data_IF_660957390170
#
_entry.id   IF_660957390170
#
_cell.length_a   1.000
_cell.length_b   1.000
_cell.length_c   1.000
_cell.angle_alpha   90.00
_cell.angle_beta   90.00
_cell.angle_gamma   90.00
#
_symmetry.space_group_name_H-M   'P 1'
#
loop_
_entity.id
_entity.type
_entity.pdbx_description
1 polymer ?
#
# COMPACT_ATOMS: atom_id res chain seq x y z
N UNK A 1 18.78 11.08 10.47
CA UNK A 1 17.89 9.61 10.05
C UNK A 1 17.95 9.14 11.43
N UNK A 2 16.67 8.60 11.53
CA UNK A 2 15.63 8.23 12.72
C UNK A 2 16.35 6.64 13.47
N UNK A 3 16.54 6.50 14.18
CA UNK A 3 16.75 5.25 15.08
C UNK A 3 16.01 4.32 14.19
N UNK A 4 14.64 4.45 14.26
CA UNK A 4 13.66 3.85 13.62
C UNK A 4 14.25 3.03 12.08
N UNK A 5 14.60 3.61 11.31
CA UNK A 5 15.31 3.23 9.89
C UNK A 5 16.34 3.02 10.02
N UNK A 6 17.54 2.54 10.90
CA UNK A 6 18.45 1.85 10.99
C UNK A 6 18.56 0.81 11.14
N UNK A 7 17.41 0.38 12.45
CA UNK A 7 16.24 -0.99 12.60
C UNK A 7 15.81 -1.81 11.51
N UNK A 8 14.99 -0.80 10.65
CA UNK A 8 14.42 -1.12 9.67
C UNK A 8 15.38 -1.88 8.30
N UNK A 9 16.44 -0.77 7.86
CA UNK A 9 17.36 -1.40 6.89
C UNK A 9 17.96 -2.22 7.25
N UNK A 10 18.43 -2.85 8.82
CA UNK A 10 19.29 -3.65 9.06
C UNK A 10 18.36 -5.26 8.90
N UNK A 11 17.25 -5.27 9.37
CA UNK A 11 16.30 -6.08 8.69
C UNK A 11 15.72 -6.58 7.61
N UNK A 12 15.65 -5.67 6.40
CA UNK A 12 16.05 -5.35 4.92
C UNK A 12 17.00 -6.64 4.53
N UNK A 13 18.44 -5.74 5.25
CA UNK A 13 19.37 -6.60 4.57
C UNK A 13 18.96 -7.86 4.88
N UNK A 14 18.81 -8.40 6.52
CA UNK A 14 18.76 -9.89 6.78
C UNK A 14 17.99 -10.75 5.91
N UNK A 15 17.11 -10.35 5.61
CA UNK A 15 15.59 -10.53 4.61
C UNK A 15 16.61 -10.97 3.58
N UNK A 16 17.25 -9.87 2.22
CA UNK A 16 17.68 -10.20 1.58
C UNK A 16 18.85 -11.38 1.51
N UNK A 17 19.89 -11.31 2.40
CA UNK A 17 20.27 -12.62 2.85
C UNK A 17 20.05 -14.47 3.11
N UNK A 18 18.57 -14.10 3.99
CA UNK A 18 17.75 -15.20 4.08
C UNK A 18 17.02 -15.61 2.83
N UNK A 19 16.22 -14.60 2.09
CA UNK A 19 15.85 -15.34 0.35
C UNK A 19 16.57 -15.84 -0.14
N UNK A 20 18.41 -15.61 -0.29
CA UNK A 20 19.05 -16.73 -0.64
C UNK A 20 18.90 -17.96 -0.77
N UNK A 21 18.36 -18.63 0.58
CA UNK A 21 18.34 -19.79 1.11
C UNK A 21 16.61 -20.30 1.13
N UNK A 22 16.03 -19.10 1.60
CA UNK A 22 14.61 -19.34 1.99
C UNK A 22 13.51 -18.41 1.23
N UNK A 23 13.46 -18.59 0.15
CA UNK A 23 12.49 -17.72 -0.92
C UNK A 23 11.26 -16.91 -0.36
N UNK A 24 10.80 -16.10 -0.18
CA UNK A 24 9.49 -15.16 0.33
C UNK A 24 9.74 -15.23 1.61
N UNK A 25 10.51 -15.59 2.50
CA UNK A 25 10.95 -15.11 4.09
C UNK A 25 10.01 -14.26 4.44
N UNK A 26 9.68 -14.34 5.65
CA UNK A 26 9.25 -13.36 6.42
C UNK A 26 9.39 -12.94 7.71
N UNK A 27 9.69 -12.02 7.52
CA UNK A 27 9.20 -11.34 9.43
C UNK A 27 8.15 -11.50 10.18
N UNK A 28 8.39 -12.38 11.01
CA UNK A 28 7.30 -12.61 12.33
C UNK A 28 7.53 -11.84 13.42
N UNK A 29 8.47 -11.66 14.20
CA UNK A 29 8.52 -10.94 15.53
C UNK A 29 9.95 -10.82 15.18
N UNK A 30 10.71 -9.67 15.75
CA UNK A 30 12.14 -8.74 15.89
C UNK A 30 12.19 -8.45 17.51
N UNK A 31 12.47 -8.89 17.90
CA UNK A 31 13.84 -8.58 19.50
C UNK A 31 14.84 -7.76 19.51
N UNK A 32 15.13 -7.12 20.55
CA UNK A 32 16.66 -6.11 21.04
C UNK A 32 17.45 -7.30 20.31
N UNK A 33 18.05 -8.74 20.74
CA UNK A 33 18.65 -9.61 20.12
C UNK A 33 18.38 -10.62 19.52
N UNK A 34 17.12 -11.07 19.21
CA UNK A 34 16.51 -11.55 17.69
C UNK A 34 15.72 -11.34 16.78
N UNK A 35 15.97 -11.89 15.88
CA UNK A 35 14.76 -11.65 14.76
C UNK A 35 14.17 -12.86 14.21
N UNK A 36 13.14 -13.03 14.36
CA UNK A 36 12.60 -14.34 13.48
C UNK A 36 11.34 -14.26 12.44
N UNK A 37 11.81 -15.32 11.63
CA UNK A 37 11.65 -15.44 10.41
C UNK A 37 10.79 -16.88 9.41
N UNK A 38 9.66 -16.63 8.89
CA UNK A 38 8.82 -17.42 8.79
C UNK A 38 8.83 -17.92 6.97
N UNK A 39 9.43 -19.30 6.78
CA UNK A 39 9.46 -19.36 5.32
C UNK A 39 8.43 -20.05 5.21
N UNK A 40 8.02 -19.43 3.58
CA UNK A 40 6.52 -20.22 2.80
C UNK A 40 6.22 -21.83 3.41
N UNK A 41 6.86 -22.72 3.82
CA UNK A 41 6.57 -23.93 4.53
C UNK A 41 5.92 -23.72 5.83
N UNK A 42 6.01 -22.68 6.53
CA UNK A 42 5.63 -22.45 8.08
C UNK A 42 6.85 -22.92 8.67
N UNK A 43 8.07 -22.98 8.45
CA UNK A 43 9.40 -23.43 9.65
C UNK A 43 10.03 -21.75 10.04
N UNK A 44 10.24 -21.75 11.18
CA UNK A 44 10.55 -20.74 12.10
C UNK A 44 12.21 -20.65 11.44
N UNK A 45 12.94 -19.20 11.27
CA UNK A 45 14.18 -19.53 11.39
C UNK A 45 14.74 -18.48 12.52
N UNK A 46 15.23 -18.27 13.77
CA UNK A 46 15.76 -17.65 14.33
C UNK A 46 16.74 -16.90 13.74
N UNK A 47 17.26 -15.27 13.94
CA UNK A 47 18.43 -14.81 13.45
C UNK A 47 19.13 -14.47 14.72
N UNK A 48 20.17 -14.12 15.33
CA UNK A 48 20.59 -13.44 16.46
C UNK A 48 21.08 -12.00 15.64
N UNK A 49 20.59 -11.08 16.26
CA UNK A 49 20.47 -9.67 15.91
C UNK A 49 22.26 -8.98 16.26
N UNK A 50 23.24 -9.72 16.76
CA UNK A 50 24.70 -9.28 17.05
C UNK A 50 25.53 -9.95 15.39
N UNK A 51 25.39 -10.85 15.79
CA UNK A 51 26.25 -12.08 15.11
C UNK A 51 26.00 -12.39 13.65
N UNK A 52 24.54 -12.63 13.32
CA UNK A 52 23.99 -12.73 11.79
C UNK A 52 23.67 -14.14 11.81
N UNK A 53 23.71 -14.77 12.67
CA UNK A 53 23.59 -16.33 12.48
C UNK A 53 22.57 -16.80 12.79
N UNK A 54 22.71 -17.66 12.49
CA UNK A 54 21.05 -18.86 12.32
C UNK A 54 21.57 -19.60 13.87
N UNK A 55 20.05 -19.66 14.56
CA UNK A 55 19.90 -20.58 16.22
C UNK A 55 19.17 -21.67 15.67
N UNK A 56 19.77 -22.91 16.51
CA UNK A 56 19.05 -24.03 16.52
C UNK A 56 17.78 -23.63 17.03
N UNK A 57 16.60 -24.52 16.36
CA UNK A 57 14.90 -24.15 15.91
C UNK A 57 14.60 -24.91 17.50
N UNK A 58 15.22 -26.03 18.07
CA UNK A 58 14.60 -26.67 19.33
C UNK A 58 13.26 -25.97 20.00
N UNK A 59 13.30 -24.97 20.46
CA UNK A 59 12.41 -24.34 21.13
C UNK A 59 11.58 -23.29 20.93
N UNK A 60 12.04 -22.47 19.60
CA UNK A 60 10.95 -21.67 19.03
C UNK A 60 9.90 -21.59 19.11
N UNK A 61 8.78 -22.51 18.96
CA UNK A 61 7.61 -22.29 18.42
C UNK A 61 7.23 -21.96 19.98
N UNK A 62 7.18 -22.00 21.09
CA UNK A 62 6.55 -21.87 22.13
C UNK A 62 7.14 -20.09 23.13
N UNK A 63 8.43 -19.63 22.35
CA UNK A 63 8.64 -18.27 22.61
C UNK A 63 8.09 -17.07 21.90
N UNK A 64 7.49 -17.90 20.42
CA UNK A 64 7.28 -16.89 19.67
C UNK A 64 6.10 -16.76 19.57
N UNK A 65 4.49 -17.84 20.65
CA UNK A 65 3.47 -17.53 20.99
C UNK A 65 3.26 -16.19 21.51
N UNK A 66 3.95 -16.11 23.15
CA UNK A 66 4.44 -15.42 24.36
C UNK A 66 5.15 -14.19 23.98
N UNK A 67 5.91 -13.62 22.72
CA UNK A 67 6.26 -12.72 22.37
C UNK A 67 5.20 -11.71 21.39
N UNK A 68 4.45 -13.06 20.51
CA UNK A 68 3.75 -12.30 19.45
C UNK A 68 2.62 -11.76 19.59
N UNK A 69 2.40 -11.60 21.13
CA UNK A 69 1.06 -11.01 22.04
C UNK A 69 2.09 -10.01 22.35
N UNK A 70 2.98 -9.07 21.86
CA UNK A 70 3.43 -8.16 22.79
C UNK A 70 2.87 -6.83 21.60
N UNK A 71 2.74 -5.85 21.74
CA UNK A 71 2.18 -4.78 21.17
C UNK A 71 3.10 -3.79 20.17
N UNK A 72 4.33 -3.94 20.67
CA UNK A 72 5.86 -3.18 20.56
C UNK A 72 6.25 -4.01 19.08
N UNK A 73 6.53 -5.45 19.18
CA UNK A 73 6.83 -6.30 17.99
C UNK A 73 6.23 -6.46 17.06
N UNK A 74 4.55 -6.17 16.98
CA UNK A 74 3.17 -6.10 16.02
C UNK A 74 3.53 -4.75 15.21
N UNK A 75 4.27 -3.64 16.29
CA UNK A 75 4.11 -2.10 15.39
C UNK A 75 5.65 -2.55 14.63
N UNK A 76 6.38 -2.98 14.92
CA UNK A 76 8.33 -3.28 14.58
C UNK A 76 7.58 -3.99 13.23
N UNK A 77 7.12 -5.26 13.05
CA UNK A 77 6.70 -5.96 12.16
C UNK A 77 5.66 -5.27 10.97
N UNK A 78 4.82 -4.62 11.65
CA UNK A 78 4.09 -4.09 10.23
C UNK A 78 5.45 -2.68 9.50
N UNK A 79 5.48 -1.83 10.71
CA UNK A 79 6.66 -1.33 10.08
C UNK A 79 7.74 -2.02 8.87
N UNK A 80 8.29 -3.13 9.33
CA UNK A 80 8.74 -3.75 8.22
C UNK A 80 8.29 -3.94 7.12
N UNK A 81 7.04 -4.51 7.35
CA UNK A 81 6.10 -4.82 6.13
C UNK A 81 6.51 -3.81 5.04
N UNK A 82 5.62 -2.43 5.60
CA UNK A 82 5.84 -1.14 5.03
C UNK A 82 6.94 -0.65 4.46
N UNK A 83 8.19 -0.60 5.21
CA UNK A 83 9.59 -0.25 4.70
C UNK A 83 9.49 -1.61 3.25
N UNK A 84 10.12 -2.89 3.58
CA UNK A 84 10.12 -4.06 2.76
C UNK A 84 9.53 -3.37 1.13
N UNK A 85 8.38 -3.48 1.38
CA UNK A 85 7.11 -3.30 0.37
C UNK A 85 7.98 -1.96 -0.57
N UNK A 86 8.49 -1.01 0.27
CA UNK A 86 8.64 0.59 -0.37
C UNK A 86 10.03 0.09 -0.94
N UNK A 87 11.30 -0.65 -0.65
CA UNK A 87 12.71 -0.86 -0.96
C UNK A 87 12.47 -2.31 -2.10
N UNK A 88 11.12 -2.49 -2.31
CA UNK A 88 11.01 -3.71 -3.71
C UNK A 88 10.69 -2.30 -4.20
N UNK A 89 9.69 -1.80 -4.34
CA UNK A 89 9.27 -0.99 -5.24
C UNK A 89 10.17 0.16 -5.82
N UNK A 90 10.85 0.11 -5.41
CA UNK A 90 12.73 0.87 -5.76
C UNK A 90 13.29 0.16 -6.46
N UNK A 91 13.27 -1.31 -6.10
CA UNK A 91 14.49 -2.17 -6.67
C UNK A 91 13.90 -2.94 -8.09
N UNK A 92 12.16 -2.64 -8.05
CA UNK A 92 11.87 -3.58 -9.28
C UNK A 92 10.50 -3.24 -9.50
N UNK A 93 9.74 -4.29 -10.35
CA UNK A 93 8.65 -4.04 -10.63
C UNK A 93 7.38 -4.08 -9.75
N UNK A 94 5.97 -3.46 -9.95
CA UNK A 94 4.75 -4.03 -9.04
C UNK A 94 4.44 -5.16 -8.80
N UNK A 95 4.47 -6.11 -10.43
CA UNK A 95 4.00 -7.27 -10.36
C UNK A 95 5.49 -8.01 -9.45
N UNK A 96 5.74 -7.63 -9.34
CA UNK A 96 7.82 -8.78 -8.50
C UNK A 96 7.47 -8.44 -7.02
N UNK A 97 7.26 -7.02 -6.61
CA UNK A 97 6.47 -6.79 -5.53
C UNK A 97 5.46 -7.49 -5.04
N UNK A 98 4.35 -7.53 -5.75
CA UNK A 98 3.00 -8.34 -5.27
C UNK A 98 3.20 -9.48 -5.09
N UNK A 99 4.17 -10.49 -5.87
CA UNK A 99 4.53 -11.67 -5.77
C UNK A 99 5.41 -12.14 -4.28
N UNK A 100 6.48 -11.11 -4.42
CA UNK A 100 7.54 -11.51 -3.13
C UNK A 100 7.01 -11.03 -1.76
N UNK A 101 5.88 -10.46 -1.84
CA UNK A 101 5.20 -9.80 -0.73
C UNK A 101 3.54 -10.82 -0.52
N UNK A 102 3.86 -12.04 -1.40
CA UNK A 102 2.70 -12.57 -1.66
C UNK A 102 1.12 -12.28 -1.40
N UNK A 103 0.70 -10.87 -1.68
CA UNK A 103 -0.27 -10.26 -1.91
C UNK A 103 -1.08 -11.43 -2.87
N UNK A 104 -2.41 -11.24 -2.71
CA UNK A 104 -3.17 -12.09 -3.25
C UNK A 104 -3.57 -11.92 -4.98
N UNK A 105 -3.73 -10.30 -5.23
CA UNK A 105 -3.69 -9.21 -6.33
C UNK A 105 -3.24 -8.05 -6.53
N UNK A 106 -3.32 -7.14 -7.61
CA UNK A 106 -2.93 -6.10 -7.32
C UNK A 106 -4.01 -4.84 -6.72
N UNK A 107 -5.18 -5.75 -6.51
CA UNK A 107 -6.32 -4.58 -5.87
C UNK A 107 -5.94 -4.91 -4.24
N UNK A 108 -5.84 -5.99 -3.91
CA UNK A 108 -4.94 -5.81 -2.03
C UNK A 108 -3.33 -5.07 -2.29
N UNK A 109 -2.77 -4.89 -3.37
CA UNK A 109 -1.40 -4.14 -3.28
C UNK A 109 -1.77 -2.74 -3.41
N UNK A 110 -2.65 -2.16 -4.22
CA UNK A 110 -3.14 -1.12 -3.70
C UNK A 110 -4.13 -0.38 -2.90
N UNK A 111 -4.82 -1.23 -1.91
CA UNK A 111 -5.47 -1.09 -0.84
C UNK A 111 -4.25 -0.88 0.44
N UNK A 112 -3.22 -2.04 0.02
CA UNK A 112 -1.93 -2.17 1.00
C UNK A 112 -1.46 -0.44 0.77
N UNK A 113 -1.08 -0.13 -0.27
CA UNK A 113 -0.32 0.81 -0.74
C UNK A 113 -0.94 2.34 -0.19
N UNK A 114 -2.73 2.44 0.10
CA UNK A 114 -2.34 3.63 1.45
C UNK A 114 -2.88 3.74 2.31
N UNK A 115 -2.13 2.59 2.98
CA UNK A 115 -1.91 2.16 4.78
C UNK A 115 -1.00 3.94 4.53
N UNK A 116 -1.57 4.43 5.67
CA UNK A 116 -0.65 5.50 6.18
C UNK A 116 0.66 5.43 6.30
N UNK A 117 1.01 4.23 6.74
CA UNK A 117 2.64 3.80 6.75
C UNK A 117 3.36 3.65 5.56
N UNK A 118 2.84 3.15 4.63
CA UNK A 118 3.08 2.76 3.01
C UNK A 118 3.29 4.13 2.49
N UNK A 119 2.08 5.25 2.48
CA UNK A 119 2.03 6.08 1.99
C UNK A 119 3.02 7.13 2.36
N UNK A 120 3.54 7.87 3.85
CA UNK A 120 4.46 8.26 4.43
C UNK A 120 5.80 7.81 3.73
N UNK A 121 5.70 6.45 3.81
CA UNK A 121 7.46 6.26 3.53
C UNK A 121 7.21 6.61 1.60
N UNK A 122 6.63 6.04 1.21
CA UNK A 122 6.28 7.01 -0.31
C UNK A 122 6.77 8.21 -0.51
N UNK A 123 5.93 8.92 0.35
CA UNK A 123 6.40 10.34 0.12
C UNK A 123 7.63 10.17 0.55
N UNK A 124 8.46 9.91 1.53
CA UNK A 124 9.89 10.47 2.47
C UNK A 124 10.77 10.25 0.78
N UNK A 125 10.44 9.05 0.18
CA UNK A 125 11.10 8.48 -1.19
C UNK A 125 10.77 9.41 -2.06
N UNK A 126 9.84 9.60 -2.72
CA UNK A 126 9.61 10.57 -3.85
C UNK A 126 10.25 12.06 -3.57
N UNK A 127 11.24 12.61 -2.56
CA UNK A 127 12.14 13.67 -2.15
C UNK A 127 13.53 13.21 -2.85
N UNK A 128 13.33 12.19 -3.55
CA UNK A 128 14.55 11.48 -4.17
C UNK A 128 14.35 11.43 -6.12
N UNK A 129 14.69 12.58 -6.63
CA UNK A 129 14.19 12.33 -8.27
C UNK A 129 14.15 11.20 -8.78
N UNK A 130 15.26 10.90 -9.05
CA UNK A 130 15.41 9.35 -9.39
C UNK A 130 14.18 7.90 -8.86
N UNK A 131 14.48 8.23 -7.75
CA UNK A 131 13.18 6.98 -7.46
C UNK A 131 11.77 7.76 -7.91
N UNK A 132 11.22 9.10 -7.27
CA UNK A 132 10.28 9.56 -8.13
C UNK A 132 9.99 8.81 -9.53
N UNK A 133 10.50 9.11 -10.28
CA UNK A 133 10.64 8.65 -11.64
C UNK A 133 9.71 7.18 -11.69
N UNK A 134 10.69 6.38 -10.80
CA UNK A 134 10.08 4.89 -11.02
C UNK A 134 9.14 4.42 -10.16
N UNK A 135 8.83 5.09 -9.28
CA UNK A 135 7.86 4.99 -8.33
C UNK A 135 6.20 5.84 -9.24
N UNK A 136 6.70 6.54 -9.71
CA UNK A 136 5.23 7.22 -10.53
C UNK A 136 5.47 6.11 -12.06
N UNK A 137 6.62 5.96 -12.53
CA UNK A 137 5.59 4.56 -13.54
C UNK A 137 5.47 3.41 -12.57
N UNK A 138 5.63 3.39 -11.64
CA UNK A 138 5.16 1.51 -10.91
C UNK A 138 3.97 2.58 -10.85
N UNK A 139 3.47 3.34 -10.18
CA UNK A 139 1.77 4.24 -9.92
C UNK A 139 0.90 3.62 -11.35
N UNK A 140 2.01 4.12 -12.45
CA UNK A 140 1.20 4.10 -13.78
C UNK A 140 0.63 3.14 -14.12
N UNK A 141 1.85 1.87 -13.93
CA UNK A 141 1.40 0.30 -13.88
C UNK A 141 -0.08 -0.07 -12.97
N UNK A 142 0.14 0.20 -11.95
CA UNK A 142 -0.88 -0.42 -10.70
C UNK A 142 -2.57 0.21 -11.12
N UNK A 143 -2.31 1.78 -11.65
CA UNK A 143 -3.92 2.49 -12.08
C UNK A 143 -4.35 1.56 -12.94
N UNK A 144 -3.41 1.94 -14.33
CA UNK A 144 -4.12 0.95 -15.69
C UNK A 144 -4.38 -0.53 -15.04
N UNK A 145 -3.46 -1.19 -13.91
CA UNK A 145 -4.16 -2.73 -13.88
C UNK A 145 -5.21 -2.61 -13.17
N UNK A 146 -5.79 -1.59 -12.30
CA UNK A 146 -6.74 -1.37 -11.21
C UNK A 146 -7.89 -0.95 -12.08
N UNK A 147 -8.11 0.08 -13.22
CA UNK A 147 -8.80 0.25 -14.23
C UNK A 147 -9.58 -0.84 -15.01
N UNK A 148 -8.24 -1.88 -15.24
CA UNK A 148 -8.84 -3.03 -15.96
C UNK A 148 -9.40 -4.24 -14.87
N UNK A 149 -9.39 -4.07 -13.79
CA UNK A 149 -9.90 -5.16 -13.46
C UNK A 149 -12.08 -4.27 -12.56
N UNK A 150 -11.44 -3.23 -12.33
CA UNK A 150 -12.48 -2.24 -12.08
C UNK A 150 -13.76 -2.30 -13.34
N UNK A 151 -13.15 -2.58 -14.74
CA UNK A 151 -14.07 -2.45 -15.56
C UNK A 151 -14.59 -3.57 -16.24
N UNK A 152 -13.73 -4.96 -15.19
CA UNK A 152 -14.30 -6.38 -15.35
C UNK A 152 -15.43 -6.54 -14.13
N UNK A 153 -15.49 -6.22 -13.14
CA UNK A 153 -16.49 -6.07 -11.80
C UNK A 153 -17.95 -5.34 -12.73
N UNK A 154 -17.62 -4.00 -12.95
CA UNK A 154 -18.63 -3.69 -14.10
C UNK A 154 -19.27 -4.33 -14.87
N UNK A 155 -18.44 -5.01 -15.98
CA UNK A 155 -19.17 -6.01 -16.87
C UNK A 155 -19.94 -6.88 -16.36
N UNK A 156 -19.53 -7.31 -14.98
CA UNK A 156 -19.79 -8.65 -14.73
C UNK A 156 -21.37 -8.12 -13.57
N UNK A 157 -21.68 -6.51 -13.47
CA UNK A 157 -22.66 -5.81 -12.70
C UNK A 157 -22.33 -5.88 -10.98
N UNK A 158 -21.01 -5.85 -11.05
CA UNK A 158 -20.73 -5.99 -9.46
C UNK A 158 -20.07 -4.44 -8.78
N UNK A 159 -21.14 -3.89 -9.30
CA UNK A 159 -20.86 -1.93 -9.14
C UNK A 159 -20.30 -1.33 -7.93
N UNK A 160 -20.47 -2.65 -6.48
CA UNK A 160 -20.11 -1.83 -5.03
C UNK A 160 -18.35 -2.26 -5.76
N UNK A 161 -17.66 -3.73 -5.94
CA UNK A 161 -16.16 -3.80 -5.91
C UNK A 161 -15.83 -2.72 -7.12
N UNK A 162 -16.12 -2.34 -8.53
CA UNK A 162 -15.61 -1.36 -8.95
C UNK A 162 -15.63 0.19 -8.73
N UNK A 163 -16.64 0.06 -7.81
CA UNK A 163 -16.56 1.72 -7.02
C UNK A 163 -15.31 1.35 -5.72
N UNK A 164 -15.17 0.90 -5.13
CA UNK A 164 -14.07 0.34 -4.04
C UNK A 164 -12.61 0.40 -4.86
N UNK A 165 -12.62 0.10 -6.24
CA UNK A 165 -11.26 -0.45 -6.88
C UNK A 165 -11.12 1.33 -7.58
N UNK A 166 -12.13 1.97 -7.67
CA UNK A 166 -11.80 3.43 -8.34
C UNK A 166 -11.40 4.41 -7.42
N UNK A 167 -12.04 4.85 -6.28
CA UNK A 167 -12.18 4.66 -4.80
C UNK A 167 -10.24 4.64 -4.34
N UNK A 168 -10.12 3.85 -4.28
CA UNK A 168 -8.50 2.95 -4.06
C UNK A 168 -7.34 3.99 -4.87
N UNK A 169 -7.59 4.05 -6.33
CA UNK A 169 -6.99 4.83 -7.26
C UNK A 169 -7.23 6.00 -6.98
N UNK A 170 -8.03 6.67 -6.46
CA UNK A 170 -8.41 8.09 -6.32
C UNK A 170 -7.53 8.76 -5.05
N UNK A 171 -7.62 7.81 -3.89
CA UNK A 171 -7.29 7.72 -2.35
C UNK A 171 -6.03 7.80 -2.80
N UNK A 172 -4.65 6.97 -3.59
CA UNK A 172 -3.60 6.58 -3.32
C UNK A 172 -2.90 7.73 -4.20
N UNK A 173 -3.78 8.18 -5.72
CA UNK A 173 -2.78 9.87 -6.40
C UNK A 173 -3.56 10.71 -5.89
N UNK A 174 -4.23 10.69 -4.94
CA UNK A 174 -4.36 12.13 -4.10
C UNK A 174 -3.77 12.04 -2.84
N UNK A 175 -3.23 11.19 -2.25
CA UNK A 175 -2.07 11.41 -1.38
C UNK A 175 -0.85 11.95 -1.93
N UNK A 176 -0.68 11.22 -3.24
CA UNK A 176 0.90 11.05 -4.05
C UNK A 176 1.13 12.84 -4.92
N UNK A 177 -0.20 13.75 -5.21
CA UNK A 177 -0.62 14.26 -6.10
C UNK A 177 0.44 15.51 -6.63
N UNK A 178 0.85 15.70 -5.11
CA UNK A 178 2.21 16.38 -5.33
C UNK A 178 3.80 16.17 -5.79
N UNK A 179 3.69 14.61 -6.65
CA UNK A 179 4.97 14.21 -6.56
C UNK A 179 4.80 13.18 -7.88
N UNK A 180 3.52 13.16 -7.99
CA UNK A 180 3.19 12.37 -9.97
C UNK A 180 2.83 14.05 -10.86
N UNK A 181 2.85 13.37 -11.66
CA UNK A 181 2.61 14.50 -12.99
C UNK A 181 1.22 14.66 -13.03
N UNK A 182 0.97 15.94 -13.61
CA UNK A 182 -0.18 16.28 -14.07
C UNK A 182 -1.30 15.52 -14.64
N UNK A 183 -0.47 14.60 -15.87
CA UNK A 183 -1.26 13.95 -16.77
C UNK A 183 -1.83 12.42 -15.67
N UNK A 184 -0.99 12.49 -15.03
CA UNK A 184 -1.66 10.74 -14.00
C UNK A 184 -2.61 10.89 -12.97
N UNK A 185 -2.92 12.38 -12.53
CA UNK A 185 -4.00 12.66 -11.65
C UNK A 185 -5.34 12.92 -12.59
N UNK A 186 -4.92 13.42 -13.65
CA UNK A 186 -5.90 13.52 -15.01
C UNK A 186 -6.64 12.13 -15.36
N UNK A 187 -5.32 11.54 -15.47
CA UNK A 187 -6.08 9.90 -16.45
C UNK A 187 -6.85 9.48 -15.04
N UNK A 188 -6.30 9.32 -14.10
CA UNK A 188 -7.35 8.72 -12.92
C UNK A 188 -8.68 9.65 -12.43
N UNK A 189 -8.46 10.67 -12.68
CA UNK A 189 -9.62 11.80 -12.77
C UNK A 189 -11.31 11.13 -14.04
N UNK A 190 -10.37 11.23 -15.23
CA UNK A 190 -11.58 10.69 -16.44
C UNK A 190 -12.06 9.15 -16.09
N UNK A 191 -11.02 8.60 -15.51
CA UNK A 191 -11.35 7.26 -15.48
C UNK A 191 -12.60 7.27 -14.30
N UNK A 192 -12.38 7.48 -13.35
CA UNK A 192 -13.67 7.57 -11.97
C UNK A 192 -14.89 8.43 -13.08
N UNK A 193 -14.45 9.66 -13.43
CA UNK A 193 -15.67 10.18 -14.20
C UNK A 193 -16.59 9.42 -15.25
N UNK A 194 -15.67 8.32 -16.37
CA UNK A 194 -16.18 7.74 -17.08
C UNK A 194 -17.01 6.45 -16.21
N UNK A 195 -16.22 5.99 -15.14
CA UNK A 195 -17.29 4.67 -14.64
C UNK A 195 -18.68 5.59 -13.86
N UNK A 196 -18.18 6.77 -13.17
CA UNK A 196 -19.67 8.03 -12.82
C UNK A 196 -20.65 7.66 -14.17
N UNK A 197 -20.34 8.08 -15.33
CA UNK A 197 -21.41 7.85 -16.58
C UNK A 197 -21.99 6.20 -16.71
N UNK A 198 -21.02 5.16 -16.42
CA UNK A 198 -21.87 4.10 -16.44
C UNK A 198 -22.91 3.78 -15.59
N UNK A 199 -22.54 3.85 -14.50
CA UNK A 199 -23.49 4.22 -12.80
C UNK A 199 -24.27 4.76 -13.44
N UNK A 200 -24.45 5.87 -13.77
CA UNK A 200 -25.64 6.68 -14.22
C UNK A 200 -26.81 6.02 -15.40
N UNK A 201 -26.05 5.57 -16.16
CA UNK A 201 -26.95 4.77 -17.41
C UNK A 201 -27.77 3.55 -17.11
N UNK A 202 -27.00 2.80 -15.95
CA UNK A 202 -27.23 1.65 -15.67
C UNK A 202 -28.61 1.93 -14.11
N UNK A 203 -28.69 3.01 -13.89
CA UNK A 203 -29.25 3.88 -12.57
C UNK A 203 -28.92 3.51 -11.24
N UNK A 204 -27.53 3.43 -10.91
CA UNK A 204 -26.88 2.86 -10.07
C UNK A 204 -27.07 3.82 -8.60
N UNK A 205 -27.98 4.58 -8.24
CA UNK A 205 -27.93 6.11 -7.72
C UNK A 205 -26.99 5.85 -6.18
N UNK A 206 -27.14 5.04 -5.61
CA UNK A 206 -26.36 4.55 -4.16
C UNK A 206 -24.87 4.94 -4.59
N UNK A 207 -24.71 3.92 -5.97
CA UNK A 207 -23.28 4.32 -6.26
C UNK A 207 -22.17 5.52 -6.74
N UNK A 208 -23.40 6.11 -7.86
CA UNK A 208 -23.38 7.40 -8.16
C UNK A 208 -22.83 8.40 -7.31
N UNK A 209 -23.36 8.35 -6.35
CA UNK A 209 -23.35 9.31 -4.79
C UNK A 209 -21.90 9.08 -4.71
N UNK A 210 -21.57 7.91 -3.93
CA UNK A 210 -20.50 7.09 -3.73
C UNK A 210 -19.35 7.79 -4.10
N UNK A 211 -19.09 7.19 -5.66
CA UNK A 211 -18.21 7.56 -6.72
C UNK A 211 -18.34 9.75 -6.90
N UNK A 212 -19.25 10.23 -7.01
CA UNK A 212 -19.02 11.76 -6.77
C UNK A 212 -18.37 12.15 -5.63
N UNK A 213 -19.22 11.89 -4.43
CA UNK A 213 -18.66 11.96 -3.01
C UNK A 213 -16.65 11.93 -3.35
N UNK A 214 -16.68 10.55 -3.52
CA UNK A 214 -15.27 10.37 -3.81
C UNK A 214 -14.38 11.04 -4.67
N UNK A 215 -14.54 11.80 -5.88
CA UNK A 215 -14.17 12.56 -7.13
C UNK A 215 -14.10 14.14 -6.22
N UNK A 216 -15.21 14.31 -5.60
CA UNK A 216 -14.87 15.67 -4.79
C UNK A 216 -13.86 15.73 -3.73
N UNK A 217 -13.49 14.61 -3.36
CA UNK A 217 -12.49 14.70 -2.15
C UNK A 217 -11.26 13.94 -2.68
N UNK A 218 -11.19 13.76 -3.85
CA UNK A 218 -10.08 13.62 -4.29
C UNK A 218 -9.61 15.20 -4.68
N UNK A 219 -10.61 15.64 -5.69
CA UNK A 219 -9.89 17.23 -6.35
C UNK A 219 -9.69 18.16 -4.75
N UNK A 220 -10.12 17.80 -3.98
CA UNK A 220 -9.73 18.73 -2.78
C UNK A 220 -8.46 18.39 -1.88
N UNK A 221 -8.37 16.92 -2.65
CA UNK A 221 -6.91 16.36 -1.75
C UNK A 221 -5.87 17.02 -2.98
N UNK A 222 -5.84 16.90 -3.96
CA UNK A 222 -4.68 17.12 -4.96
C UNK A 222 -4.72 18.60 -5.12
N UNK A 223 -5.79 19.78 -4.67
CA UNK A 223 -5.64 20.94 -5.00
C UNK A 223 -4.76 21.45 -2.88
N UNK A 224 -4.75 20.90 -1.99
CA UNK A 224 -4.12 20.63 -1.01
C UNK A 224 -2.79 20.53 -0.64
N UNK A 225 -2.61 18.95 -1.36
CA UNK A 225 -1.18 18.60 -1.32
C UNK A 225 -0.11 19.56 -2.52
N UNK A 226 -1.08 20.11 -3.32
CA UNK A 226 0.00 21.30 -4.54
C UNK A 226 -0.43 22.42 -3.82
N UNK A 227 -0.67 22.51 -2.39
CA UNK A 227 -1.19 24.05 -2.28
C UNK A 227 -1.65 25.02 -3.01
N UNK A 228 -2.51 24.52 -4.16
CA UNK A 228 -3.45 25.67 -4.31
C UNK A 228 -4.36 26.38 -3.40
N UNK A 229 -4.14 27.61 -3.12
CA UNK A 229 -4.98 28.11 -2.56
C UNK A 229 -6.72 28.83 -3.41
N UNK A 230 -7.88 28.92 -2.40
CA UNK A 230 -8.88 29.50 -2.63
C UNK A 230 -9.95 28.05 -3.94
N UNK A 231 -9.40 26.88 -3.85
CA UNK A 231 -9.65 26.33 -4.27
C UNK A 231 -11.14 26.37 -4.41
N UNK A 232 -12.21 25.69 -5.35
CA UNK A 232 -13.77 25.35 -5.20
C UNK A 232 -14.29 24.32 -4.20
N UNK A 233 -13.20 23.34 -4.02
CA UNK A 233 -13.34 22.27 -3.17
C UNK A 233 -12.49 22.55 -1.54
N UNK A 234 -12.39 23.47 -1.36
CA UNK A 234 -11.36 23.56 -0.05
C UNK A 234 -12.29 23.32 0.97
N UNK A 235 -13.78 24.03 0.81
CA UNK A 235 -14.97 23.65 2.09
C UNK A 235 -15.42 22.10 1.93
N UNK A 236 -15.46 21.29 0.74
CA UNK A 236 -16.00 20.36 1.05
C UNK A 236 -15.86 19.23 1.78
N UNK A 237 -16.30 18.79 2.68
CA UNK A 237 -16.75 17.95 3.90
C UNK A 237 -16.99 16.70 3.52
N UNK A 238 -17.08 16.03 2.25
CA UNK A 238 -17.67 14.94 2.07
C UNK A 238 -19.36 14.62 2.62
N UNK A 239 -20.16 13.34 2.09
CA UNK A 239 -21.49 13.03 2.15
C UNK A 239 -21.32 12.28 3.33
N UNK A 240 -21.88 12.20 4.44
CA UNK A 240 -22.22 11.62 5.34
C UNK A 240 -23.48 10.75 5.17
N UNK A 241 -23.63 9.31 5.20
CA UNK A 241 -24.86 8.97 5.42
C UNK A 241 -25.38 9.50 6.75
N UNK A 242 -26.72 9.71 7.02
CA UNK A 242 -27.68 8.91 8.04
C UNK A 242 -28.23 8.07 8.21
N UNK A 243 -27.67 6.87 8.81
CA UNK A 243 -28.59 5.45 9.25
C UNK A 243 -29.50 6.15 9.76
N UNK A 244 -30.82 6.23 8.86
CA UNK A 244 -32.37 6.50 9.92
C UNK A 244 -32.33 4.89 10.73
N UNK A 245 -32.53 4.91 11.89
CA UNK A 245 -32.80 4.02 13.00
C UNK A 245 -34.60 3.48 12.49
#
# INVERSE_FOLDING_TARGET
MSIENIVLKKLFETKKELEKKYPYIQLVVATKEKSYWETAEGVIVAIDSKTNIEIPTDKLKYELFVLSQNRREKILVDNFKAYDFVQRLIETDIYSVCNHLMFENLVATGKYMQTEKVTRLLLDICLNPIHLKNVENHLKQLVFALEVEADKELNQNNYLEAVEIVQCNLNLIGELSKHVSDVLVQDVLDYAKQVLRELEKENEFIKSIELTNSICLYLKKVDEQRGIEDSKYENYKGVQYYEED
#
